data_IF_515786835401
#
_entry.id   IF_515786835401
#
_cell.length_a   1.000
_cell.length_b   1.000
_cell.length_c   1.000
_cell.angle_alpha   90.00
_cell.angle_beta   90.00
_cell.angle_gamma   90.00
#
_symmetry.space_group_name_H-M   'P 1'
#
loop_
_entity.id
_entity.type
_entity.pdbx_description
1 polymer ?
#
# COMPACT_ATOMS: atom_id res chain seq x y z
N UNK A 1 -6.73 -42.35 28.59
CA UNK A 1 -5.04 -42.69 28.17
C UNK A 1 -5.11 -41.86 26.75
N UNK A 2 -4.19 -40.50 27.21
CA UNK A 2 -4.62 -39.30 26.19
C UNK A 2 -3.26 -39.65 25.38
N UNK A 3 -3.10 -39.74 23.90
CA UNK A 3 -2.29 -40.16 22.74
C UNK A 3 -1.09 -38.91 22.60
N UNK A 4 0.14 -38.39 23.04
CA UNK A 4 0.50 -37.27 22.62
C UNK A 4 0.83 -37.80 21.34
N UNK A 5 0.26 -36.48 20.14
CA UNK A 5 1.40 -36.34 18.66
C UNK A 5 2.51 -36.26 18.82
N UNK A 6 3.46 -36.95 18.04
CA UNK A 6 5.24 -36.46 18.16
C UNK A 6 5.01 -35.01 17.52
N UNK A 7 5.86 -34.33 18.48
CA UNK A 7 6.40 -33.24 18.36
C UNK A 7 7.94 -33.47 16.50
N UNK A 8 7.32 -33.00 15.48
CA UNK A 8 8.38 -33.39 14.57
C UNK A 8 8.99 -32.21 14.73
N UNK A 9 10.86 -32.40 14.95
CA UNK A 9 11.50 -31.21 15.10
C UNK A 9 11.57 -30.69 13.65
N UNK A 10 11.22 -29.37 13.85
CA UNK A 10 11.61 -27.92 12.51
C UNK A 10 12.64 -28.06 12.21
N UNK A 11 13.28 -28.94 10.89
CA UNK A 11 14.56 -28.54 10.58
C UNK A 11 15.51 -27.38 10.60
N UNK A 12 16.63 -27.66 11.08
CA UNK A 12 17.58 -26.39 11.13
C UNK A 12 16.99 -25.38 10.43
N UNK A 13 16.75 -23.95 11.21
CA UNK A 13 16.55 -22.97 9.87
C UNK A 13 17.84 -22.52 8.74
N UNK A 14 17.83 -23.39 8.22
CA UNK A 14 19.14 -23.35 7.36
C UNK A 14 18.93 -21.50 6.71
N UNK A 15 20.43 -20.82 7.47
CA UNK A 15 20.60 -19.50 6.81
C UNK A 15 20.31 -18.57 5.74
N UNK A 16 19.60 -18.34 5.78
CA UNK A 16 18.99 -17.31 4.61
C UNK A 16 19.95 -16.69 4.02
N UNK A 17 20.56 -17.25 3.13
CA UNK A 17 21.80 -16.37 2.45
C UNK A 17 21.36 -15.27 1.98
N UNK A 18 21.75 -13.92 2.50
CA UNK A 18 21.68 -12.45 1.72
C UNK A 18 21.16 -13.09 0.40
N UNK A 19 20.39 -12.37 0.02
CA UNK A 19 20.10 -13.06 -1.64
C UNK A 19 20.97 -11.65 -2.18
N UNK A 20 22.01 -11.13 -2.62
CA UNK A 20 22.98 -9.87 -2.73
C UNK A 20 21.97 -10.02 -4.32
N UNK A 21 21.00 -9.03 -4.59
CA UNK A 21 21.18 -8.80 -5.90
C UNK A 21 22.19 -7.93 -6.25
N UNK A 22 22.70 -8.65 -7.11
CA UNK A 22 23.61 -8.34 -8.35
C UNK A 22 23.27 -7.56 -9.48
N UNK A 23 22.60 -6.31 -9.14
CA UNK A 23 22.28 -5.69 -10.46
C UNK A 23 23.31 -5.37 -11.75
N UNK A 24 23.18 -6.18 -12.39
CA UNK A 24 23.41 -5.67 -13.67
C UNK A 24 23.83 -4.90 -14.05
N UNK A 25 23.79 -3.47 -14.06
CA UNK A 25 23.52 -1.92 -14.24
C UNK A 25 23.30 -1.56 -15.58
N UNK A 26 24.52 -2.50 -16.63
CA UNK A 26 24.11 -2.58 -18.04
C UNK A 26 23.01 -3.12 -18.67
N UNK A 27 22.20 -4.31 -17.75
CA UNK A 27 21.23 -5.03 -18.42
C UNK A 27 19.54 -4.36 -18.34
N UNK A 28 19.53 -3.22 -16.85
CA UNK A 28 18.63 -2.23 -16.36
C UNK A 28 18.90 -1.19 -17.46
N UNK A 29 19.89 -0.94 -17.69
CA UNK A 29 19.95 0.24 -18.86
C UNK A 29 19.46 -0.22 -20.25
N UNK A 30 20.16 -1.12 -20.66
CA UNK A 30 19.48 -1.26 -21.83
C UNK A 30 18.17 -2.26 -22.25
N UNK A 31 17.28 -2.75 -21.25
CA UNK A 31 16.07 -2.98 -21.41
C UNK A 31 15.19 -2.26 -21.07
N UNK A 32 15.12 -0.85 -20.45
CA UNK A 32 14.24 0.01 -20.12
C UNK A 32 14.41 1.18 -20.52
N UNK A 33 15.29 1.35 -21.81
CA UNK A 33 15.61 2.30 -23.05
C UNK A 33 14.75 1.99 -24.17
N UNK A 34 13.77 2.78 -24.34
CA UNK A 34 13.44 2.91 -25.48
C UNK A 34 11.99 4.31 -24.93
N UNK A 35 12.68 5.20 -25.00
CA UNK A 35 12.66 6.83 -25.74
C UNK A 35 12.90 7.97 -24.74
N UNK A 36 13.90 8.85 -24.87
CA UNK A 36 13.51 10.07 -24.46
C UNK A 36 14.92 10.40 -23.63
N UNK A 37 16.02 10.65 -23.94
CA UNK A 37 17.28 11.46 -23.69
C UNK A 37 16.92 12.74 -22.65
N UNK A 38 17.64 12.82 -21.57
CA UNK A 38 17.52 13.73 -20.34
C UNK A 38 16.69 13.71 -19.49
N UNK A 39 16.31 12.62 -19.18
CA UNK A 39 15.04 12.46 -17.91
C UNK A 39 15.54 10.89 -17.29
N UNK A 40 16.44 10.10 -17.40
CA UNK A 40 16.81 8.69 -16.42
C UNK A 40 17.91 9.22 -15.18
N UNK A 41 18.74 9.88 -15.44
CA UNK A 41 19.68 10.13 -14.34
C UNK A 41 19.56 10.99 -13.12
N UNK A 42 18.37 12.09 -13.60
CA UNK A 42 17.83 12.76 -12.20
C UNK A 42 16.34 12.25 -11.96
N UNK A 43 15.40 11.41 -12.79
CA UNK A 43 14.79 10.35 -12.01
C UNK A 43 15.24 9.50 -11.34
N UNK A 44 16.79 8.65 -11.67
CA UNK A 44 17.09 7.62 -10.96
C UNK A 44 18.09 8.48 -9.44
N UNK A 45 18.34 9.10 -10.17
CA UNK A 45 19.32 10.06 -8.48
C UNK A 45 17.49 10.29 -7.76
N UNK A 46 16.80 10.89 -8.18
CA UNK A 46 15.76 11.13 -7.26
C UNK A 46 15.17 9.85 -6.44
N UNK A 47 15.05 8.72 -7.31
CA UNK A 47 14.36 7.81 -7.03
C UNK A 47 15.11 6.85 -5.73
N UNK A 48 16.94 7.43 -6.17
CA UNK A 48 17.83 6.55 -5.22
C UNK A 48 17.37 7.55 -4.08
N UNK A 49 17.58 8.61 -4.10
CA UNK A 49 17.47 9.66 -2.85
C UNK A 49 16.23 9.30 -2.15
N UNK A 50 15.16 9.32 -2.65
CA UNK A 50 14.26 8.84 -2.01
C UNK A 50 13.95 7.87 -1.14
N UNK A 51 14.49 6.88 -1.80
CA UNK A 51 14.03 5.20 -1.65
C UNK A 51 15.56 5.24 -0.17
N UNK A 52 16.37 5.65 -0.62
CA UNK A 52 17.83 5.56 0.82
C UNK A 52 17.27 6.90 1.99
N UNK A 53 16.71 7.81 2.03
CA UNK A 53 16.03 8.65 2.91
C UNK A 53 15.02 7.82 3.37
N UNK A 54 14.37 7.44 3.42
CA UNK A 54 13.28 6.59 3.63
C UNK A 54 12.74 5.27 3.08
N UNK A 55 13.53 3.92 2.68
CA UNK A 55 13.32 2.53 2.26
C UNK A 55 11.77 2.65 2.71
N UNK A 56 11.79 2.01 3.74
CA UNK A 56 9.70 2.08 3.98
C UNK A 56 9.34 2.54 3.56
N UNK A 57 8.91 3.82 3.51
CA UNK A 57 7.55 5.02 3.13
C UNK A 57 7.57 5.21 1.46
N UNK A 58 8.73 4.54 0.96
CA UNK A 58 9.16 4.34 -0.37
C UNK A 58 8.21 3.15 -0.86
N UNK A 59 8.73 1.90 -0.30
CA UNK A 59 8.00 0.63 -0.54
C UNK A 59 6.51 1.07 -0.18
N UNK A 60 5.95 1.46 1.21
CA UNK A 60 4.53 1.52 1.96
C UNK A 60 4.01 2.31 0.66
N UNK A 61 4.31 3.50 0.21
CA UNK A 61 3.49 4.45 -1.12
C UNK A 61 3.42 3.85 -2.11
N UNK A 62 4.48 2.91 -2.82
CA UNK A 62 4.61 2.25 -4.40
C UNK A 62 3.64 1.31 -4.06
N UNK A 63 3.91 0.12 -2.74
CA UNK A 63 2.51 -0.62 -3.01
C UNK A 63 1.04 -0.19 -2.55
N UNK A 64 1.34 0.58 -1.88
CA UNK A 64 -0.35 1.29 -1.64
C UNK A 64 -0.88 1.69 -2.99
N UNK A 65 -0.08 2.17 -4.03
CA UNK A 65 -0.26 2.96 -5.45
C UNK A 65 -0.30 1.13 -6.58
N UNK A 66 0.15 0.55 -6.63
CA UNK A 66 0.10 -0.79 -6.96
C UNK A 66 -1.12 -1.26 -6.59
N UNK A 67 -1.78 -1.68 -5.37
CA UNK A 67 -3.18 -1.85 -4.60
C UNK A 67 -4.28 -1.10 -5.47
N UNK A 68 -4.10 0.26 -5.52
CA UNK A 68 -5.05 1.27 -5.71
C UNK A 68 -5.45 0.67 -7.38
N UNK A 69 -4.36 1.24 -8.21
CA UNK A 69 -4.36 0.73 -9.37
C UNK A 69 -4.93 -0.33 -9.99
N UNK A 70 -4.77 -1.83 -9.17
CA UNK A 70 -5.49 -3.26 -9.59
C UNK A 70 -6.70 -3.11 -8.80
N UNK A 71 -6.68 -2.60 -7.79
CA UNK A 71 -8.57 -2.44 -7.22
C UNK A 71 -9.22 -1.64 -7.82
N UNK A 72 -8.81 -0.53 -8.66
CA UNK A 72 -10.03 0.02 -9.62
C UNK A 72 -9.93 -0.56 -10.57
N UNK A 73 -8.84 -1.32 -11.85
CA UNK A 73 -9.05 -2.10 -12.51
C UNK A 73 -10.31 -3.12 -12.19
N UNK A 74 -10.07 -3.73 -11.13
CA UNK A 74 -10.77 -5.13 -10.50
C UNK A 74 -12.46 -4.43 -10.46
N UNK A 75 -12.78 -3.21 -9.68
CA UNK A 75 -13.46 -2.45 -9.75
C UNK A 75 -14.63 -1.84 -11.02
N UNK A 76 -13.95 -1.66 -11.72
CA UNK A 76 -14.62 -0.61 -12.82
C UNK A 76 -15.77 -1.20 -13.30
N UNK A 77 -16.51 -2.24 -13.48
CA UNK A 77 -17.55 -3.18 -13.41
C UNK A 77 -18.30 -3.39 -12.73
N UNK A 78 -17.86 -3.24 -10.73
CA UNK A 78 -18.61 -3.16 -9.91
C UNK A 78 -19.10 -2.00 -8.91
N UNK A 79 -20.34 -2.08 -9.23
CA UNK A 79 -21.54 -1.14 -8.34
C UNK A 79 -21.56 -1.85 -7.34
N UNK A 80 -21.33 -2.81 -6.27
CA UNK A 80 -21.55 -3.03 -5.22
C UNK A 80 -20.31 -2.64 -4.43
N UNK A 81 -20.65 -2.28 -3.80
CA UNK A 81 -19.75 -2.16 -1.90
C UNK A 81 -19.06 -3.27 -1.31
N UNK A 82 -20.09 -4.64 -1.62
CA UNK A 82 -19.81 -5.79 -0.90
C UNK A 82 -18.73 -6.27 -1.66
N UNK A 83 -18.53 -6.22 -2.61
CA UNK A 83 -17.61 -6.87 -4.05
C UNK A 83 -16.35 -6.57 -3.94
N UNK A 84 -16.33 -4.80 -3.50
CA UNK A 84 -15.19 -3.65 -3.09
C UNK A 84 -14.18 -4.33 -2.04
N UNK A 85 -15.61 -4.92 -1.10
CA UNK A 85 -14.65 -5.23 0.74
C UNK A 85 -14.08 -6.93 0.46
N UNK A 86 -14.83 -7.02 -0.43
CA UNK A 86 -14.02 -8.57 -0.50
C UNK A 86 -13.20 -8.88 -1.52
N UNK A 87 -12.73 -7.37 -2.53
CA UNK A 87 -11.54 -7.40 -3.29
C UNK A 87 -10.48 -7.74 -2.47
N UNK A 88 -9.04 -8.60 -3.12
CA UNK A 88 -8.06 -9.48 -2.50
C UNK A 88 -7.02 -7.92 -2.56
N UNK A 89 -7.32 -6.94 -3.36
CA UNK A 89 -6.29 -5.74 -3.21
C UNK A 89 -6.85 -4.89 -2.27
N UNK A 90 -7.87 -4.76 -2.46
CA UNK A 90 -8.53 -4.06 -1.05
C UNK A 90 -8.03 -4.76 0.85
N UNK A 91 -8.31 -5.46 0.56
CA UNK A 91 -7.97 -6.58 1.60
C UNK A 91 -6.31 -6.61 2.23
N UNK A 92 -5.40 -6.46 1.00
CA UNK A 92 -4.20 -6.11 1.24
C UNK A 92 -3.93 -4.99 1.36
N UNK A 93 -4.59 -3.84 1.25
CA UNK A 93 -4.75 -2.34 2.05
C UNK A 93 -4.80 -2.58 3.33
N UNK A 94 -6.00 -3.26 3.95
CA UNK A 94 -6.25 -3.58 5.27
C UNK A 94 -5.52 -4.10 5.90
N UNK A 95 -4.46 -5.16 5.78
CA UNK A 95 -3.71 -6.07 6.12
C UNK A 95 -2.38 -4.95 6.43
N UNK A 96 -2.36 -3.87 5.80
CA UNK A 96 -1.14 -3.06 6.35
C UNK A 96 -1.47 -2.04 7.62
N UNK A 97 -2.61 -2.31 8.17
CA UNK A 97 -2.85 -1.69 9.88
C UNK A 97 -2.82 -0.50 9.48
N UNK A 98 -2.71 0.04 10.99
CA UNK A 98 -2.31 1.82 11.74
C UNK A 98 -1.20 2.46 10.60
N UNK A 99 0.05 1.84 10.11
CA UNK A 99 0.94 2.36 9.39
C UNK A 99 0.70 3.11 7.98
N UNK A 100 -0.27 2.66 7.28
CA UNK A 100 -0.59 2.86 5.80
C UNK A 100 -1.77 3.91 6.13
N UNK A 101 -1.91 4.33 7.10
CA UNK A 101 -3.13 4.99 7.25
C UNK A 101 -2.78 6.80 6.71
N UNK A 102 -1.41 7.06 7.13
CA UNK A 102 -0.89 8.80 6.62
C UNK A 102 -1.12 8.87 5.02
N UNK A 103 -0.54 7.64 4.25
CA UNK A 103 -0.73 7.53 3.20
C UNK A 103 -1.83 7.48 2.17
N UNK A 104 -2.99 6.84 2.97
CA UNK A 104 -3.97 6.91 2.53
C UNK A 104 -4.90 8.14 2.53
N UNK A 105 -4.57 8.86 3.93
CA UNK A 105 -5.11 10.01 3.97
C UNK A 105 -4.65 11.32 3.43
N UNK A 106 -3.10 11.40 2.84
CA UNK A 106 -2.69 12.11 1.78
C UNK A 106 -3.53 11.00 0.14
N UNK A 107 -3.75 10.73 0.23
CA UNK A 107 -4.36 10.03 -0.98
C UNK A 107 -5.88 10.87 -1.22
N UNK A 108 -6.44 10.74 -0.35
CA UNK A 108 -7.74 10.86 -0.27
C UNK A 108 -7.59 12.58 -0.11
N UNK A 109 -7.04 13.26 -0.14
CA UNK A 109 -6.97 14.95 -0.61
C UNK A 109 -6.68 14.93 -2.01
N UNK A 110 -6.50 14.06 -3.20
CA UNK A 110 -6.59 13.99 -4.14
C UNK A 110 -7.46 13.44 -4.88
N UNK A 111 -7.84 12.26 -4.34
CA UNK A 111 -8.80 11.80 -5.11
C UNK A 111 -9.85 10.44 -3.70
N UNK A 112 -11.43 11.05 -4.00
CA UNK A 112 -12.43 10.54 -3.17
C UNK A 112 -12.15 9.25 -3.68
N UNK A 113 -11.75 8.00 -3.11
CA UNK A 113 -11.91 6.44 -3.68
C UNK A 113 -12.55 5.77 -2.62
N UNK A 114 -12.85 4.21 -2.71
CA UNK A 114 -13.05 3.20 -1.87
C UNK A 114 -12.04 3.08 -0.92
N UNK A 115 -11.07 3.70 -0.62
CA UNK A 115 -10.07 3.53 0.37
C UNK A 115 -10.81 4.14 1.53
N UNK A 116 -11.51 5.26 1.59
CA UNK A 116 -12.18 5.69 2.80
C UNK A 116 -13.30 4.24 3.73
N UNK A 117 -13.38 3.53 2.86
CA UNK A 117 -13.69 2.50 3.86
C UNK A 117 -12.82 1.43 4.71
N UNK A 118 -11.38 1.37 3.93
CA UNK A 118 -10.11 0.93 4.35
C UNK A 118 -10.18 1.56 5.44
N UNK A 119 -10.14 2.65 5.96
CA UNK A 119 -9.87 3.62 6.78
C UNK A 119 -11.10 3.19 7.81
N UNK A 120 -12.20 2.93 7.82
CA UNK A 120 -13.00 2.48 8.74
C UNK A 120 -12.57 0.86 9.84
N UNK A 121 -11.87 -0.15 8.94
CA UNK A 121 -11.74 -1.05 8.99
C UNK A 121 -10.60 -1.08 9.56
N UNK A 122 -9.27 -0.18 8.89
CA UNK A 122 -7.65 0.08 9.74
C UNK A 122 -7.88 0.59 11.28
N UNK A 123 -8.87 1.76 11.11
CA UNK A 123 -8.73 2.44 12.27
C UNK A 123 -9.73 2.24 13.47
N UNK A 124 -10.89 0.80 13.09
CA UNK A 124 -11.52 0.34 13.62
C UNK A 124 -12.89 1.25 13.98
N UNK A 125 -13.00 2.53 13.55
CA UNK A 125 -13.84 3.90 13.51
C UNK A 125 -15.00 3.67 12.77
N UNK A 126 -16.11 4.71 13.05
CA UNK A 126 -16.85 4.65 12.19
C UNK A 126 -16.59 6.10 11.95
N UNK A 127 -16.16 7.17 10.78
CA UNK A 127 -16.40 8.48 10.30
C UNK A 127 -17.91 9.11 10.56
N UNK A 128 -18.64 8.41 10.23
CA UNK A 128 -20.43 9.30 10.21
C UNK A 128 -21.51 7.97 10.48
N UNK A 129 -22.05 8.10 11.27
CA UNK A 129 -23.35 7.35 11.12
C UNK A 129 -24.25 7.43 10.38
N UNK A 130 -24.24 8.77 9.42
CA UNK A 130 -25.37 9.16 8.18
C UNK A 130 -24.94 8.36 7.05
N UNK A 131 -25.27 8.17 6.08
CA UNK A 131 -24.99 7.52 4.60
C UNK A 131 -24.92 9.25 4.29
N UNK A 132 -23.04 9.09 4.27
CA UNK A 132 -22.46 10.05 3.31
C UNK A 132 -21.73 9.91 1.72
N UNK A 133 -21.48 10.73 1.16
CA UNK A 133 -20.92 10.28 -0.19
C UNK A 133 -19.23 10.02 -0.24
N UNK A 134 -18.89 9.14 -0.81
CA UNK A 134 -17.58 8.87 -0.76
C UNK A 134 -16.31 10.33 -0.72
N UNK A 135 -16.72 11.67 -1.16
CA UNK A 135 -16.15 12.63 -1.07
C UNK A 135 -16.42 13.56 0.15
N UNK A 136 -17.76 13.25 1.11
CA UNK A 136 -17.84 13.52 2.44
C UNK A 136 -16.76 12.87 3.50
N UNK A 137 -17.22 11.48 2.74
CA UNK A 137 -16.21 10.58 4.20
C UNK A 137 -14.84 11.07 3.78
N UNK A 138 -14.28 11.27 2.60
CA UNK A 138 -12.69 11.30 2.43
C UNK A 138 -12.55 13.19 2.93
N UNK A 139 -13.24 14.08 3.02
CA UNK A 139 -13.47 15.06 3.88
C UNK A 139 -13.31 14.56 5.08
N UNK A 140 -14.06 14.37 5.97
CA UNK A 140 -14.54 13.79 7.53
C UNK A 140 -12.83 12.90 7.44
N UNK A 141 -12.33 12.01 6.99
CA UNK A 141 -11.35 11.55 6.88
C UNK A 141 -10.33 12.53 7.34
N UNK A 142 -9.79 13.07 6.36
CA UNK A 142 -8.84 13.87 6.35
C UNK A 142 -9.08 15.03 7.70
N UNK A 143 -10.25 15.40 7.72
CA UNK A 143 -10.48 16.28 9.07
C UNK A 143 -10.22 15.57 10.41
N UNK A 144 -9.92 14.33 10.49
CA UNK A 144 -9.98 13.66 11.45
C UNK A 144 -8.21 13.37 11.53
N UNK A 145 -7.71 13.21 10.74
CA UNK A 145 -6.35 12.74 10.32
C UNK A 145 -5.13 14.00 10.69
N UNK A 146 -6.11 15.19 10.56
CA UNK A 146 -5.48 16.53 10.83
C UNK A 146 -5.48 16.53 12.58
N UNK A 147 -6.40 16.63 12.76
CA UNK A 147 -6.84 16.73 14.18
C UNK A 147 -6.13 15.71 14.99
N UNK A 148 -5.79 14.45 14.47
CA UNK A 148 -4.99 13.41 15.45
C UNK A 148 -3.58 13.81 15.18
N UNK A 149 -3.28 14.87 14.51
CA UNK A 149 -1.59 14.77 13.87
C UNK A 149 -0.85 13.89 13.47
N UNK A 150 -1.96 13.08 12.20
CA UNK A 150 -0.91 12.36 11.63
C UNK A 150 -0.73 12.70 10.34
N UNK A 151 -1.16 13.38 9.67
CA UNK A 151 -1.11 14.05 8.71
C UNK A 151 -1.66 15.68 8.89
N UNK A 152 -0.40 16.68 7.94
CA UNK A 152 -0.17 18.18 8.48
C UNK A 152 -1.64 19.07 7.74
#
# INVERSE_FOLDING_TARGET
MASAFPIQQLPPMEKFHRTEFVFNEDEISNNLLKDNGLTFNYLLESLVKETLENPRDFYMKRKLNELRVMLEKDSVFNSSISQILDNKHFKAIVEFGYEIVPLILEELRYNSSYLVWAMNLITGQKISDQKVSLTEAAKLWIDWGRTNRIIK
#
